data_IF_474334326019
#
_entry.id   IF_474334326019
#
_cell.length_a   1.000
_cell.length_b   1.000
_cell.length_c   1.000
_cell.angle_alpha   90.00
_cell.angle_beta   90.00
_cell.angle_gamma   90.00
#
_symmetry.space_group_name_H-M   'P 1'
#
loop_
_entity.id
_entity.type
_entity.pdbx_description
1 polymer ?
#
# COMPACT_ATOMS: atom_id res chain seq x y z
N UNK A 1 1.30 13.97 -3.65
CA UNK A 1 1.08 14.33 -2.20
C UNK A 1 1.05 13.31 -1.09
N UNK A 2 1.78 13.64 -0.52
CA UNK A 2 2.59 12.48 0.59
C UNK A 2 1.71 12.62 1.41
N UNK A 3 0.87 11.15 1.66
CA UNK A 3 -0.39 10.70 2.60
C UNK A 3 0.44 10.65 4.04
N UNK A 4 0.01 11.63 4.86
CA UNK A 4 0.56 11.88 6.49
C UNK A 4 -0.47 11.15 7.50
N UNK A 5 -1.95 11.17 7.00
CA UNK A 5 -3.04 11.13 7.73
C UNK A 5 -3.49 9.73 8.40
N UNK A 6 -2.82 9.17 9.51
CA UNK A 6 -3.11 7.88 10.13
C UNK A 6 -3.51 6.99 9.58
N UNK A 7 -4.96 7.51 9.38
CA UNK A 7 -6.36 6.52 9.46
C UNK A 7 -6.06 5.93 7.83
N UNK A 8 -5.62 6.51 7.02
CA UNK A 8 -5.41 6.85 5.68
C UNK A 8 -4.51 5.53 5.69
N UNK A 9 -2.93 6.04 6.34
CA UNK A 9 -1.83 5.11 6.70
C UNK A 9 -2.45 3.80 6.34
N UNK A 10 -3.14 3.62 7.63
CA UNK A 10 -3.52 2.03 7.98
C UNK A 10 -3.98 1.42 6.92
N UNK A 11 -4.95 2.05 6.35
CA UNK A 11 -5.81 1.93 5.30
C UNK A 11 -5.11 1.39 3.62
N UNK A 12 -3.77 1.81 3.50
CA UNK A 12 -2.94 1.77 3.00
C UNK A 12 -2.00 0.53 2.90
N UNK A 13 -1.87 0.62 3.53
CA UNK A 13 -0.54 -0.39 4.54
C UNK A 13 -1.68 -2.47 4.11
N UNK A 14 -2.65 -1.82 4.40
CA UNK A 14 -3.44 -3.01 4.36
C UNK A 14 -3.52 -3.14 3.19
N UNK A 15 -3.90 -2.84 2.36
CA UNK A 15 -4.02 -2.36 0.75
C UNK A 15 -2.34 -2.77 -0.16
N UNK A 16 -1.74 -2.39 0.51
CA UNK A 16 -0.48 -2.79 0.18
C UNK A 16 -0.12 -3.94 0.48
N UNK A 17 -0.37 -4.20 1.50
CA UNK A 17 -0.24 -6.03 1.86
C UNK A 17 -1.21 -6.75 0.74
N UNK A 18 -2.04 -6.52 0.21
CA UNK A 18 -2.87 -7.21 0.21
C UNK A 18 -2.33 -7.28 -1.79
N UNK A 19 -2.15 -5.84 -2.43
CA UNK A 19 -1.65 -5.90 -3.62
C UNK A 19 -0.43 -6.45 -3.73
N UNK A 20 0.71 -6.60 -2.65
CA UNK A 20 2.28 -7.01 -2.83
C UNK A 20 1.41 -8.63 -3.53
N UNK A 21 0.62 -9.52 -2.48
CA UNK A 21 0.58 -11.21 -2.39
C UNK A 21 -0.64 -11.26 -3.89
N UNK A 22 -0.82 -10.07 -4.62
CA UNK A 22 -2.24 -10.46 -5.73
C UNK A 22 -1.04 -10.48 -6.87
N UNK A 23 0.06 -9.49 -7.45
CA UNK A 23 0.64 -8.93 -8.12
C UNK A 23 1.94 -7.83 -7.90
N UNK A 24 2.95 -8.65 -8.15
CA UNK A 24 4.32 -7.96 -7.57
C UNK A 24 4.77 -6.87 -8.38
N UNK A 25 4.16 -6.88 -9.55
CA UNK A 25 4.42 -5.90 -10.82
C UNK A 25 3.88 -4.19 -10.51
N UNK A 26 2.67 -4.59 -9.77
CA UNK A 26 1.71 -3.12 -9.31
C UNK A 26 2.06 -2.63 -7.85
N UNK A 27 2.98 -3.41 -6.89
CA UNK A 27 2.42 -3.09 -5.76
C UNK A 27 3.41 -1.55 -5.17
N UNK A 28 3.99 -1.19 -6.05
CA UNK A 28 4.37 -0.06 -6.13
C UNK A 28 3.55 1.61 -6.39
N UNK A 29 2.28 1.03 -7.42
CA UNK A 29 1.48 1.53 -7.11
C UNK A 29 -0.10 1.21 -6.67
N UNK A 30 -0.82 1.40 -5.65
CA UNK A 30 -1.77 1.03 -4.91
C UNK A 30 -3.28 1.68 -5.49
N UNK A 31 -4.11 1.28 -5.68
CA UNK A 31 -5.39 1.61 -5.61
C UNK A 31 -6.22 1.66 -4.66
N UNK A 32 -6.69 3.08 -3.87
CA UNK A 32 -7.40 3.07 -3.27
C UNK A 32 -9.27 3.29 -3.18
N UNK A 33 -10.31 2.55 -3.37
CA UNK A 33 -11.67 2.85 -3.86
C UNK A 33 -11.79 4.28 -2.92
N UNK A 34 -11.82 4.78 -3.60
CA UNK A 34 -12.29 6.29 -1.96
C UNK A 34 -14.07 5.43 -2.10
N UNK A 35 -14.26 5.83 -0.33
CA UNK A 35 -15.80 5.47 0.37
C UNK A 35 -16.57 6.45 -0.35
N UNK A 36 -17.55 5.33 -0.84
CA UNK A 36 -18.55 6.18 -0.87
C UNK A 36 -19.41 7.10 -0.25
N UNK A 37 -19.71 8.16 0.31
CA UNK A 37 -20.60 8.50 0.64
C UNK A 37 -21.82 8.51 0.00
N UNK A 38 -22.79 7.91 0.45
CA UNK A 38 -23.57 7.73 -0.06
C UNK A 38 -24.86 8.67 -0.73
N UNK A 39 -24.83 8.58 -2.14
CA UNK A 39 -25.84 9.50 -2.06
C UNK A 39 -25.16 9.59 -4.63
N UNK A 40 -24.51 9.87 -4.31
CA UNK A 40 -23.64 9.93 -6.22
C UNK A 40 -22.85 8.31 -6.72
N UNK A 41 -23.66 7.65 -7.45
CA UNK A 41 -22.38 6.72 -8.21
C UNK A 41 -22.03 7.61 -9.16
N UNK A 42 -20.80 8.13 -8.50
CA UNK A 42 -19.26 8.05 -9.55
C UNK A 42 -18.66 7.18 -10.10
N UNK A 43 -18.97 6.99 -10.73
CA UNK A 43 -18.59 5.56 -11.00
C UNK A 43 -17.38 4.54 -11.32
N UNK A 44 -16.16 5.59 -10.95
CA UNK A 44 -14.91 5.65 -11.62
C UNK A 44 -13.84 6.28 -11.06
N UNK A 45 -13.83 6.83 -9.58
CA UNK A 45 -12.37 7.23 -9.36
C UNK A 45 -12.00 6.28 -8.13
N UNK A 46 -10.73 6.18 -8.41
CA UNK A 46 -9.88 4.91 -7.76
C UNK A 46 -8.85 5.88 -7.21
N UNK A 47 -8.52 6.57 -6.33
CA UNK A 47 -7.20 7.21 -5.73
C UNK A 47 -6.10 6.14 -5.72
N UNK A 48 -4.76 6.78 -6.86
CA UNK A 48 -3.71 6.56 -7.25
C UNK A 48 -2.64 6.86 -5.87
N UNK A 49 -2.24 5.59 -5.26
CA UNK A 49 -0.85 6.01 -4.49
C UNK A 49 0.02 5.46 -5.32
N UNK A 50 1.40 6.04 -4.79
CA UNK A 50 2.97 5.55 -5.53
C UNK A 50 3.57 5.49 -3.86
N UNK A 51 3.83 4.09 -3.57
CA UNK A 51 4.99 3.58 -2.74
C UNK A 51 5.69 4.14 -3.07
N UNK A 52 6.97 5.02 -1.94
CA UNK A 52 7.82 4.84 -2.53
C UNK A 52 9.31 4.27 -0.62
N UNK A 53 9.55 3.02 -1.35
CA UNK A 53 10.30 2.87 -0.17
C UNK A 53 12.16 3.26 -0.38
N UNK A 54 12.03 4.32 0.85
CA UNK A 54 14.02 4.87 0.66
C UNK A 54 14.73 4.26 0.67
N UNK A 55 14.24 2.48 0.71
CA UNK A 55 15.73 1.71 1.53
C UNK A 55 15.66 0.77 0.52
N UNK A 56 16.62 -0.18 -0.55
CA UNK A 56 16.18 -1.11 -1.67
C UNK A 56 16.45 -2.40 -1.00
N UNK A 57 17.07 -2.70 0.63
CA UNK A 57 16.92 -3.87 1.02
C UNK A 57 15.39 -3.88 2.00
N UNK A 58 14.92 -3.39 1.84
CA UNK A 58 13.35 -3.04 2.31
C UNK A 58 12.98 -3.61 1.49
N UNK A 59 12.83 -3.04 0.07
CA UNK A 59 12.04 -3.64 -1.33
C UNK A 59 12.31 -5.27 -1.17
N UNK A 60 13.46 -5.50 -1.26
CA UNK A 60 14.19 -7.06 -0.94
C UNK A 60 13.61 -7.85 -0.26
N UNK A 61 13.67 -7.32 1.02
CA UNK A 61 13.12 -8.28 2.30
C UNK A 61 11.25 -8.32 2.23
N UNK A 62 10.80 -6.89 1.27
CA UNK A 62 9.08 -7.61 1.23
C UNK A 62 8.81 -8.45 0.02
N UNK A 63 10.01 -8.29 -0.84
CA UNK A 63 9.16 -9.40 -1.91
C UNK A 63 9.54 -10.91 -1.55
N UNK A 64 11.18 -11.29 -0.28
CA UNK A 64 11.15 -12.36 0.25
C UNK A 64 10.21 -12.57 1.24
N UNK A 65 9.41 -12.08 1.49
CA UNK A 65 8.33 -12.25 2.38
C UNK A 65 6.73 -12.22 1.76
N UNK A 66 6.91 -11.79 0.43
CA UNK A 66 5.32 -12.09 -0.52
C UNK A 66 5.42 -13.76 -0.53
N UNK A 67 6.09 -14.68 -0.91
CA UNK A 67 5.97 -16.17 -0.93
C UNK A 67 5.29 -16.52 0.27
N UNK A 68 6.24 -16.11 1.76
CA UNK A 68 5.77 -16.68 3.12
C UNK A 68 4.15 -16.16 3.35
N UNK A 69 3.73 -15.44 2.77
CA UNK A 69 2.09 -15.27 2.34
C UNK A 69 1.98 -13.77 3.77
N UNK A 70 0.49 -13.63 3.73
CA UNK A 70 0.37 -11.85 4.13
C UNK A 70 0.46 -11.69 5.56
N UNK A 71 0.59 -12.33 6.78
CA UNK A 71 1.18 -12.49 7.85
C UNK A 71 2.77 -12.09 8.26
N UNK A 72 3.95 -12.66 7.26
CA UNK A 72 5.09 -12.61 7.36
C UNK A 72 5.00 -10.86 6.95
N UNK A 73 4.65 -10.50 5.14
CA UNK A 73 4.80 -9.43 4.61
C UNK A 73 4.15 -8.29 5.70
N UNK A 74 3.04 -8.62 6.07
CA UNK A 74 2.54 -7.55 7.15
C UNK A 74 3.65 -6.94 8.34
N UNK A 75 4.23 -7.75 9.21
CA UNK A 75 5.06 -8.52 9.97
C UNK A 75 6.20 -7.24 9.91
N UNK A 76 6.62 -7.48 8.57
CA UNK A 76 7.92 -6.60 7.78
C UNK A 76 7.55 -5.61 7.48
N UNK A 77 6.08 -5.26 7.01
CA UNK A 77 5.79 -3.98 6.40
C UNK A 77 5.35 -2.90 7.63
N UNK A 78 5.31 -3.70 8.84
CA UNK A 78 5.23 -2.97 10.29
C UNK A 78 6.33 -2.38 10.99
N UNK A 79 7.36 -3.21 10.51
CA UNK A 79 9.11 -3.00 11.07
C UNK A 79 9.70 -2.03 10.27
N UNK A 80 9.13 -1.75 8.75
CA UNK A 80 9.65 -1.04 7.73
C UNK A 80 8.76 0.18 7.46
N UNK A 81 7.72 0.30 8.36
CA UNK A 81 6.80 1.82 8.01
C UNK A 81 7.11 2.76 8.43
N UNK A 82 8.07 3.17 8.40
CA UNK A 82 9.66 4.18 8.79
C UNK A 82 10.19 4.62 7.37
N UNK A 83 10.40 3.06 6.98
CA UNK A 83 10.89 3.45 4.97
C UNK A 83 9.89 3.50 4.64
N UNK A 84 8.67 3.35 4.68
CA UNK A 84 7.23 3.12 3.48
C UNK A 84 6.83 4.33 3.53
N UNK A 85 6.69 5.21 2.85
CA UNK A 85 5.87 6.55 2.07
C UNK A 85 4.80 6.27 1.27
N UNK A 86 3.82 6.32 1.29
CA UNK A 86 2.90 7.03 0.10
C UNK A 86 2.67 8.02 0.04
N UNK A 87 2.78 8.22 -1.23
CA UNK A 87 2.54 9.46 -2.28
C UNK A 87 0.95 9.20 -3.65
N UNK A 88 0.17 10.64 -3.10
CA UNK A 88 -1.24 10.12 -3.71
C UNK A 88 -0.34 10.80 -5.32
N UNK A 89 -0.52 10.58 -5.96
CA UNK A 89 -0.13 10.24 -7.62
C UNK A 89 -1.60 11.28 -8.01
#
# INVERSE_FOLDING_TARGET
MKVTDPERLEMLYERFCDVCLVEKEVWTEIFLPRQVEKGVILTNVQEKYEVVIDDPEIEDTLDANIPLGKSSLRAAIQEYKDHISFNKA
#
